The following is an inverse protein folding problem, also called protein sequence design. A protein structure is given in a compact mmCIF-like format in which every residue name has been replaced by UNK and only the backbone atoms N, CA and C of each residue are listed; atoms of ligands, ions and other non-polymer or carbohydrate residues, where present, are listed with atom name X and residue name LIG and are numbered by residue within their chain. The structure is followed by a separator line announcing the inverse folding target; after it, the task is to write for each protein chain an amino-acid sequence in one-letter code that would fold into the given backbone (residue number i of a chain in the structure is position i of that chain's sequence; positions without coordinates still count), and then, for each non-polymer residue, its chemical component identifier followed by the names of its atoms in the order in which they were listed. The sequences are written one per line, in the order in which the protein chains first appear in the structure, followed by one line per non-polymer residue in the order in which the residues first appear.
data_IF_168218831252
#
_entry.id   IF_168218831252
#
_cell.length_a   1.000
_cell.length_b   1.000
_cell.length_c   1.000
_cell.angle_alpha   90.00
_cell.angle_beta   90.00
_cell.angle_gamma   90.00
#
_symmetry.space_group_name_H-M   'P 1'
#
loop_
_entity.id
_entity.type
_entity.pdbx_description
1 polymer ?
#
# COMPACT_ATOMS: atom_id res chain seq x y z
N UNK A 1 3.34 -22.19 -49.06
CA UNK A 1 3.14 -21.09 -47.96
C UNK A 1 4.30 -21.09 -46.68
N UNK A 2 4.87 -20.66 -46.87
CA UNK A 2 6.23 -20.24 -45.47
C UNK A 2 5.10 -20.57 -44.06
N UNK A 3 5.10 -21.70 -43.07
CA UNK A 3 4.61 -22.07 -42.11
C UNK A 3 5.11 -21.19 -40.99
N UNK A 4 4.79 -19.54 -40.53
CA UNK A 4 5.31 -18.82 -39.80
C UNK A 4 5.53 -19.85 -38.50
N UNK A 5 6.56 -19.99 -37.98
CA UNK A 5 7.50 -20.65 -37.07
C UNK A 5 7.66 -19.84 -35.95
N UNK A 6 7.14 -18.33 -35.41
CA UNK A 6 7.40 -17.70 -34.65
C UNK A 6 6.71 -18.57 -33.48
N UNK A 7 7.61 -18.81 -32.32
CA UNK A 7 6.97 -19.30 -31.46
C UNK A 7 5.81 -18.18 -30.83
N UNK A 8 4.47 -18.28 -30.24
CA UNK A 8 3.70 -17.57 -30.05
C UNK A 8 3.96 -16.71 -28.76
N UNK A 9 3.65 -15.39 -29.01
CA UNK A 9 5.06 -14.81 -27.89
C UNK A 9 4.28 -14.95 -26.67
N UNK A 10 4.86 -15.37 -25.53
CA UNK A 10 4.28 -15.59 -24.05
C UNK A 10 3.92 -14.04 -23.51
N UNK A 11 2.11 -14.13 -23.67
CA UNK A 11 1.50 -13.59 -23.04
C UNK A 11 2.01 -12.49 -22.03
N UNK A 12 2.29 -11.40 -21.54
CA UNK A 12 2.85 -10.85 -20.53
C UNK A 12 2.24 -10.60 -19.20
N UNK A 13 0.87 -10.57 -19.67
CA UNK A 13 -0.14 -9.81 -18.66
C UNK A 13 -1.75 -10.52 -19.13
N UNK A 14 -2.04 -11.34 -18.14
CA UNK A 14 -3.74 -11.80 -18.17
C UNK A 14 -4.51 -10.73 -18.10
N UNK A 15 -4.77 -9.61 -17.75
CA UNK A 15 -5.30 -8.52 -17.78
C UNK A 15 -4.40 -7.52 -17.47
N UNK A 16 -4.83 -6.56 -18.72
CA UNK A 16 -4.27 -5.25 -18.83
C UNK A 16 -5.32 -4.26 -18.66
N UNK A 17 -5.71 -3.67 -18.03
CA UNK A 17 -6.24 -2.20 -17.50
C UNK A 17 -5.81 -1.73 -18.48
N UNK A 18 -7.18 0.16 -18.44
CA UNK A 18 -7.10 0.45 -19.77
C UNK A 18 -5.32 1.65 -19.92
N UNK A 19 -4.71 1.57 -20.38
CA UNK A 19 -3.62 2.26 -20.59
C UNK A 19 -3.34 3.45 -22.12
N UNK A 20 -2.64 4.49 -21.86
CA UNK A 20 -1.53 4.63 -20.71
C UNK A 20 -2.51 5.22 -19.52
N UNK A 21 -1.68 4.25 -18.01
CA UNK A 21 -1.89 4.94 -17.23
C UNK A 21 -1.81 6.59 -16.85
N UNK A 22 -2.52 7.38 -16.30
CA UNK A 22 -2.41 8.27 -16.07
C UNK A 22 -2.79 8.77 -13.94
N UNK A 23 -1.79 10.16 -13.99
CA UNK A 23 -1.93 10.71 -12.59
C UNK A 23 -3.30 11.60 -12.25
N UNK A 24 -3.27 11.51 -11.06
CA UNK A 24 -4.81 12.45 -10.66
C UNK A 24 -4.40 13.18 -11.62
N UNK A 25 -5.76 13.98 -12.09
CA UNK A 25 -6.10 15.46 -12.73
C UNK A 25 -5.23 16.31 -12.59
N UNK A 26 -5.23 16.65 -11.44
CA UNK A 26 -4.78 18.02 -10.33
C UNK A 26 -3.02 17.99 -11.23
N UNK A 27 -2.18 17.11 -12.11
CA UNK A 27 -1.35 17.62 -12.02
C UNK A 27 -1.63 17.10 -14.09
N UNK A 28 -2.59 17.43 -14.33
CA UNK A 28 -2.94 17.27 -15.64
C UNK A 28 -3.39 18.42 -16.60
N UNK A 29 -2.09 18.93 -17.81
CA UNK A 29 -2.54 19.98 -18.44
C UNK A 29 -3.59 20.04 -19.75
N UNK A 30 -4.31 20.43 -19.85
CA UNK A 30 -4.74 21.47 -19.06
C UNK A 30 -5.39 21.23 -18.09
N UNK A 31 -5.71 22.19 -17.23
CA UNK A 31 -6.39 21.97 -15.57
C UNK A 31 -7.72 21.69 -15.68
N UNK A 32 -8.16 20.70 -15.52
CA UNK A 32 -9.82 19.49 -15.51
C UNK A 32 -10.25 19.70 -13.98
N UNK A 33 -10.43 21.58 -13.36
CA UNK A 33 -10.81 21.52 -12.12
C UNK A 33 -11.94 20.60 -11.81
N UNK A 34 -12.86 20.02 -12.46
CA UNK A 34 -14.20 19.45 -12.32
C UNK A 34 -13.99 17.70 -12.20
N UNK A 35 -12.57 16.99 -12.90
CA UNK A 35 -11.93 15.98 -13.04
C UNK A 35 -11.08 16.02 -11.57
N UNK A 36 -10.74 16.79 -11.43
CA UNK A 36 -10.05 16.70 -9.93
C UNK A 36 -10.82 16.93 -8.94
N UNK A 37 -12.24 17.71 -8.83
CA UNK A 37 -13.13 17.72 -8.08
C UNK A 37 -13.56 15.81 -7.91
N UNK A 38 -13.87 14.95 -9.16
CA UNK A 38 -14.63 14.20 -8.91
C UNK A 38 -13.22 12.92 -8.50
N UNK A 39 -12.26 13.12 -9.05
CA UNK A 39 -11.36 12.50 -8.19
C UNK A 39 -10.95 12.31 -6.78
N UNK A 40 -10.92 13.49 -6.45
CA UNK A 40 -11.15 13.29 -5.21
C UNK A 40 -12.68 12.91 -4.14
N UNK A 41 -13.85 13.14 -4.74
CA UNK A 41 -15.03 12.93 -4.53
C UNK A 41 -14.94 11.19 -4.68
N UNK A 42 -14.88 10.69 -5.72
CA UNK A 42 -14.74 9.06 -5.87
C UNK A 42 -13.72 8.71 -4.89
N UNK A 43 -12.50 8.85 -4.09
CA UNK A 43 -11.51 8.71 -3.61
C UNK A 43 -12.29 8.81 -1.97
N UNK A 44 -13.08 9.95 -1.53
CA UNK A 44 -13.10 9.96 0.08
C UNK A 44 -15.03 9.97 0.28
N UNK A 45 -15.73 9.81 -0.67
CA UNK A 45 -17.31 9.98 -0.63
C UNK A 45 -17.57 8.31 -1.25
N UNK A 46 -18.97 7.50 -1.05
CA UNK A 46 -19.38 6.76 -1.02
C UNK A 46 -18.64 4.88 -0.26
N UNK A 47 -18.85 3.98 -0.73
CA UNK A 47 -17.99 3.10 0.60
C UNK A 47 -16.85 3.05 -0.70
N UNK A 48 -16.11 3.98 -0.20
CA UNK A 48 -14.44 3.76 -0.57
C UNK A 48 -13.57 2.64 0.45
N UNK A 49 -12.37 2.80 0.08
CA UNK A 49 -10.99 2.01 0.74
C UNK A 49 -10.89 3.22 1.79
N UNK A 50 -11.31 4.46 1.49
CA UNK A 50 -10.43 5.72 2.03
C UNK A 50 -11.62 5.36 3.38
N UNK A 51 -12.66 5.33 3.51
CA UNK A 51 -13.70 5.51 3.85
C UNK A 51 -14.03 4.42 5.39
N UNK A 52 -13.70 3.18 4.62
CA UNK A 52 -13.58 2.24 5.41
C UNK A 52 -12.56 2.38 6.31
N UNK A 53 -11.28 2.80 6.14
CA UNK A 53 -9.79 2.78 6.88
C UNK A 53 -10.25 4.03 8.12
N UNK A 54 -11.58 4.70 7.80
CA UNK A 54 -11.41 6.04 8.56
C UNK A 54 -12.60 5.18 9.53
N UNK A 55 -13.56 4.77 9.03
CA UNK A 55 -14.86 3.74 10.11
C UNK A 55 -13.76 2.64 10.80
N UNK A 56 -13.14 2.24 10.07
CA UNK A 56 -12.01 1.04 11.11
C UNK A 56 -11.08 1.93 12.12
N UNK A 57 -10.82 2.80 12.03
CA UNK A 57 -9.87 4.11 12.67
C UNK A 57 -10.60 4.68 13.86
N UNK A 58 -11.60 5.29 13.86
CA UNK A 58 -12.89 5.15 14.68
C UNK A 58 -13.48 3.97 15.59
N UNK A 59 -14.17 3.54 15.08
CA UNK A 59 -14.23 1.92 15.29
C UNK A 59 -12.90 1.41 16.77
N UNK A 60 -11.63 1.45 15.78
CA UNK A 60 -10.57 1.01 17.14
C UNK A 60 -10.62 1.87 18.02
N UNK A 61 -10.33 3.15 17.76
CA UNK A 61 -10.27 4.29 18.94
C UNK A 61 -11.50 3.67 20.24
N UNK A 62 -12.86 3.95 19.67
CA UNK A 62 -13.49 3.47 20.20
C UNK A 62 -13.85 2.62 21.19
N UNK A 63 -13.40 1.03 20.92
CA UNK A 63 -13.82 0.09 21.14
C UNK A 63 -12.62 -0.73 22.05
N UNK A 64 -11.36 -0.31 21.20
CA UNK A 64 -10.13 -1.46 20.39
C UNK A 64 -9.04 -0.71 21.08
N UNK A 65 -9.26 0.56 22.01
CA UNK A 65 -7.59 1.15 22.17
C UNK A 65 -8.12 1.92 23.45
N UNK A 66 -7.12 2.03 24.02
CA UNK A 66 -6.78 2.26 25.61
C UNK A 66 -7.04 4.10 25.93
N UNK A 67 -7.57 4.41 26.91
CA UNK A 67 -7.05 5.91 27.08
C UNK A 67 -6.14 6.30 27.06
N UNK A 68 -5.63 7.91 26.66
CA UNK A 68 -4.87 7.98 27.33
C UNK A 68 -4.03 8.14 28.77
N UNK A 69 -5.04 8.24 29.92
CA UNK A 69 -4.72 7.87 31.47
C UNK A 69 -3.98 6.25 31.41
N UNK A 70 -4.41 5.61 30.60
CA UNK A 70 -4.01 4.36 30.99
C UNK A 70 -2.69 3.81 30.26
N UNK A 71 -2.89 4.76 29.25
CA UNK A 71 -1.05 4.75 28.00
C UNK A 71 -0.53 5.69 28.54
N UNK A 72 0.05 6.22 30.11
CA UNK A 72 0.75 7.07 30.48
C UNK A 72 1.89 6.41 31.16
N UNK A 73 1.42 5.18 31.50
CA UNK A 73 2.19 3.81 31.38
C UNK A 73 2.62 2.42 31.30
N UNK A 74 3.72 2.28 30.80
CA UNK A 74 3.54 0.42 30.10
C UNK A 74 2.91 -0.42 30.24
N UNK A 75 1.59 -0.94 29.90
CA UNK A 75 0.88 -1.84 29.95
C UNK A 75 0.17 -3.09 29.47
N UNK A 76 -0.19 -3.64 29.46
CA UNK A 76 -1.23 -4.87 29.20
C UNK A 76 -1.74 -4.52 27.49
N UNK A 77 -2.17 -2.79 27.86
CA UNK A 77 -2.63 -1.99 26.12
C UNK A 77 -1.72 -2.14 25.22
N UNK A 78 -0.52 -2.81 25.08
CA UNK A 78 0.57 -2.25 24.26
C UNK A 78 0.07 -4.03 23.29
N UNK A 79 -0.33 -5.11 24.20
CA UNK A 79 -0.31 -6.15 23.65
C UNK A 79 -1.91 -6.65 23.23
N UNK A 80 -2.88 -5.39 23.72
CA UNK A 80 -4.02 -4.74 23.07
C UNK A 80 -4.33 -4.20 21.38
N UNK A 81 -3.23 -3.62 21.39
CA UNK A 81 -2.90 -2.56 20.26
C UNK A 81 -2.58 -4.05 19.16
N UNK A 82 -1.47 -4.13 19.54
CA UNK A 82 -0.75 -5.54 18.49
C UNK A 82 -1.93 -6.27 17.99
N UNK A 83 -2.84 -7.11 19.35
CA UNK A 83 -3.69 -8.49 18.48
C UNK A 83 -4.94 -7.41 17.69
N UNK A 84 -5.59 -6.00 18.19
CA UNK A 84 -6.47 -5.10 17.59
C UNK A 84 -6.15 -5.32 15.93
N UNK A 85 -4.90 -5.02 15.58
CA UNK A 85 -3.97 -4.39 14.89
C UNK A 85 -3.34 -5.82 13.84
N UNK A 86 -3.70 -7.18 14.29
CA UNK A 86 -3.09 -8.41 13.48
C UNK A 86 -4.53 -9.08 13.63
N UNK A 87 -5.73 -9.04 14.38
CA UNK A 87 -7.22 -9.07 14.11
C UNK A 87 -7.71 -8.30 12.64
N UNK A 88 -7.49 -7.25 12.76
CA UNK A 88 -7.43 -6.37 11.60
C UNK A 88 -7.00 -6.96 10.22
N UNK A 89 -5.38 -6.67 10.26
CA UNK A 89 -5.15 -7.63 8.83
C UNK A 89 -5.65 -8.74 8.42
N UNK A 90 -5.34 -9.47 9.74
CA UNK A 90 -5.59 -10.71 9.34
C UNK A 90 -7.47 -11.20 8.82
N UNK A 91 -8.05 -10.13 8.96
CA UNK A 91 -9.40 -10.14 8.81
C UNK A 91 -9.39 -9.65 6.84
N UNK A 92 -8.62 -8.37 6.79
CA UNK A 92 -8.66 -7.96 5.60
C UNK A 92 -7.74 -8.76 4.47
N UNK A 93 -6.92 -9.36 4.77
CA UNK A 93 -5.57 -9.54 4.32
C UNK A 93 -6.27 -11.34 3.73
N UNK A 94 -7.23 -12.00 4.73
CA UNK A 94 -7.67 -12.99 4.68
C UNK A 94 -8.53 -13.41 3.94
N UNK A 95 -9.48 -12.21 4.36
CA UNK A 95 -10.49 -12.29 3.12
C UNK A 95 -10.56 -12.18 1.77
N UNK A 96 -9.76 -11.40 1.27
CA UNK A 96 -9.39 -10.65 0.04
C UNK A 96 -8.73 -12.19 -0.48
N UNK A 97 -7.75 -12.63 0.45
CA UNK A 97 -7.11 -14.27 0.10
C UNK A 97 -7.75 -15.14 -0.24
N UNK A 98 -8.88 -15.57 0.66
CA UNK A 98 -9.39 -16.54 0.47
C UNK A 98 -10.97 -16.52 -0.71
N UNK A 99 -11.05 -14.74 -0.76
CA UNK A 99 -11.93 -14.45 -2.47
C UNK A 99 -11.05 -14.82 -3.56
N UNK A 100 -9.93 -14.39 -3.72
CA UNK A 100 -9.02 -14.03 -4.84
C UNK A 100 -8.11 -15.39 -5.28
N UNK A 101 -7.74 -16.30 -4.22
CA UNK A 101 -6.71 -16.98 -4.64
C UNK A 101 -7.23 -19.05 -3.99
N UNK A 102 -7.64 -18.78 -2.71
CA UNK A 102 -8.45 -20.12 -2.17
C UNK A 102 -9.54 -20.76 -2.41
N UNK A 103 -11.17 -19.81 -2.69
CA UNK A 103 -12.00 -19.92 -3.09
C UNK A 103 -11.96 -19.65 -4.76
N UNK A 104 -11.02 -18.67 -5.51
CA UNK A 104 -11.18 -17.98 -6.40
C UNK A 104 -12.98 -17.77 -7.40
N UNK A 105 -13.22 -17.38 -6.53
CA UNK A 105 -14.58 -16.64 -6.50
C UNK A 105 -15.18 -15.99 -8.18
N UNK A 106 -14.27 -15.17 -8.47
CA UNK A 106 -14.04 -14.65 -9.79
C UNK A 106 -12.95 -14.91 -10.96
N UNK A 107 -12.46 -16.34 -10.60
CA UNK A 107 -11.47 -17.03 -11.42
C UNK A 107 -9.84 -16.08 -11.59
N UNK A 108 -9.80 -16.16 -12.78
CA UNK A 108 -8.83 -15.32 -13.07
C UNK A 108 -9.18 -14.05 -13.60
N UNK A 109 -10.68 -13.41 -13.68
CA UNK A 109 -11.10 -12.23 -14.30
C UNK A 109 -10.57 -11.06 -13.39
N UNK A 110 -10.01 -10.44 -14.57
CA UNK A 110 -9.36 -8.87 -13.83
C UNK A 110 -7.45 -9.35 -13.17
N UNK A 111 -6.64 -10.59 -13.24
CA UNK A 111 -5.81 -11.31 -12.46
C UNK A 111 -5.07 -10.39 -13.32
N UNK A 112 -3.85 -9.80 -12.64
CA UNK A 112 -3.20 -8.95 -13.52
C UNK A 112 -2.29 -9.88 -14.01
N UNK A 113 -1.48 -10.83 -13.22
CA UNK A 113 -0.30 -11.82 -13.76
C UNK A 113 -0.91 -13.27 -14.09
N UNK A 114 -0.43 -13.78 -15.07
CA UNK A 114 -0.94 -14.91 -15.96
C UNK A 114 -0.68 -16.54 -15.22
N UNK A 115 0.56 -16.18 -14.16
CA UNK A 115 1.11 -17.25 -13.38
C UNK A 115 0.41 -18.21 -12.61
N UNK A 116 0.26 -19.11 -12.10
CA UNK A 116 -0.27 -19.50 -10.75
C UNK A 116 0.26 -18.88 -9.14
N UNK A 117 -0.88 -18.24 -8.60
CA UNK A 117 -0.68 -18.43 -7.29
C UNK A 117 -0.97 -19.24 -6.18
N UNK A 118 -0.44 -19.40 -4.71
CA UNK A 118 0.86 -18.78 -4.52
C UNK A 118 1.90 -19.20 -5.24
N UNK A 119 3.18 -19.14 -5.09
CA UNK A 119 4.64 -19.33 -5.85
C UNK A 119 5.06 -20.10 -4.97
N UNK A 120 5.59 -21.44 -4.86
CA UNK A 120 6.33 -22.37 -4.47
C UNK A 120 7.86 -22.49 -4.53
N UNK A 121 8.73 -22.85 -3.58
CA UNK A 121 10.20 -22.69 -4.05
C UNK A 121 10.84 -22.53 -3.15
N UNK A 122 12.25 -22.38 -3.15
CA UNK A 122 13.47 -21.92 -2.32
C UNK A 122 13.84 -20.64 -1.82
N UNK A 123 12.87 -19.63 -2.80
CA UNK A 123 13.48 -17.91 -2.53
C UNK A 123 12.20 -17.95 -1.50
N UNK A 124 11.76 -18.55 -1.36
CA UNK A 124 10.70 -18.29 0.46
C UNK A 124 10.84 -18.81 1.17
N UNK A 125 11.13 -18.91 2.79
CA UNK A 125 11.84 -18.93 3.59
C UNK A 125 10.88 -20.71 4.18
N UNK A 126 9.83 -20.87 4.19
CA UNK A 126 8.55 -21.63 4.17
C UNK A 126 8.34 -22.51 3.18
N UNK A 127 9.34 -22.19 2.24
CA UNK A 127 8.42 -23.05 0.35
C UNK A 127 7.63 -22.43 -0.38
N UNK A 128 6.78 -21.36 0.45
CA UNK A 128 5.62 -20.90 0.07
C UNK A 128 5.44 -19.71 0.30
N UNK A 129 5.08 -18.69 -0.81
CA UNK A 129 4.94 -17.23 -0.87
C UNK A 129 3.93 -17.19 0.53
N UNK A 130 2.59 -17.92 0.37
CA UNK A 130 1.89 -17.35 1.35
C UNK A 130 2.24 -17.02 2.52
N UNK A 131 2.87 -18.34 2.87
CA UNK A 131 3.51 -18.53 4.38
C UNK A 131 4.37 -17.81 4.78
N UNK A 132 5.59 -17.65 3.65
CA UNK A 132 6.30 -16.35 3.93
C UNK A 132 5.66 -14.73 4.34
N UNK A 133 4.40 -14.35 3.21
CA UNK A 133 3.64 -13.27 3.48
C UNK A 133 2.95 -12.91 4.47
N UNK A 134 2.45 -14.31 5.04
CA UNK A 134 1.67 -14.82 6.19
C UNK A 134 2.69 -14.32 7.50
N UNK A 135 3.77 -14.78 7.28
CA UNK A 135 4.80 -14.69 8.93
C UNK A 135 5.17 -13.05 8.92
N UNK A 136 6.13 -12.72 7.85
CA UNK A 136 6.08 -11.43 7.64
C UNK A 136 5.71 -10.07 7.87
N UNK A 137 3.84 -10.09 7.60
CA UNK A 137 3.26 -9.52 7.95
C UNK A 137 2.63 -8.93 9.29
N UNK A 138 2.48 -10.66 9.72
CA UNK A 138 2.13 -10.48 11.42
C UNK A 138 2.86 -10.33 11.95
N UNK A 139 3.91 -11.19 11.92
CA UNK A 139 5.27 -11.19 13.10
C UNK A 139 6.26 -9.89 13.43
N UNK A 140 6.53 -9.15 12.01
CA UNK A 140 7.01 -8.30 11.54
C UNK A 140 6.44 -6.90 11.00
N UNK A 141 5.45 -6.59 10.51
CA UNK A 141 4.85 -5.68 9.62
C UNK A 141 3.91 -5.10 11.09
N UNK A 142 2.92 -5.87 11.31
CA UNK A 142 2.10 -6.08 12.41
C UNK A 142 2.92 -5.31 13.88
N UNK A 143 3.60 -6.16 14.10
CA UNK A 143 4.45 -5.41 15.64
C UNK A 143 5.16 -4.33 14.90
N UNK A 144 6.04 -3.83 14.27
CA UNK A 144 6.02 -2.57 14.46
C UNK A 144 5.54 -1.26 13.83
N UNK A 145 4.29 -2.12 13.27
CA UNK A 145 3.29 -0.61 13.59
C UNK A 145 3.04 -0.26 14.77
N UNK A 146 2.63 -1.48 15.50
CA UNK A 146 2.00 -1.60 16.92
C UNK A 146 2.48 -0.71 17.75
N UNK A 147 4.03 -1.05 17.50
CA UNK A 147 5.11 -0.93 18.46
C UNK A 147 5.59 1.18 18.05
N UNK A 148 5.08 1.23 16.79
CA UNK A 148 5.12 3.06 16.75
C UNK A 148 3.90 3.53 17.29
N UNK A 149 2.37 3.15 16.65
CA UNK A 149 1.49 3.68 17.45
C UNK A 149 1.30 3.31 18.99
N UNK A 150 1.80 2.65 19.75
CA UNK A 150 2.45 2.13 21.04
C UNK A 150 3.41 3.52 21.15
N UNK A 151 4.38 3.87 20.61
CA UNK A 151 5.37 4.54 20.96
C UNK A 151 4.28 6.27 21.21
N UNK A 152 3.46 6.68 19.88
CA UNK A 152 2.97 7.73 19.72
C UNK A 152 1.67 7.78 21.09
N UNK A 153 1.14 6.69 21.14
CA UNK A 153 -0.09 6.85 22.36
C UNK A 153 0.57 7.24 24.06
N UNK A 154 1.87 6.59 24.15
CA UNK A 154 2.29 7.04 25.16
C UNK A 154 2.72 8.41 24.85
N UNK A 155 3.49 8.52 24.24
CA UNK A 155 3.85 9.82 23.85
C UNK A 155 2.79 11.34 24.14
N UNK A 156 1.59 11.08 23.47
CA UNK A 156 0.76 11.72 23.67
C UNK A 156 0.36 11.83 25.33
N UNK A 157 0.32 10.87 26.04
CA UNK A 157 -0.15 10.17 27.54
C UNK A 157 0.71 11.23 28.02
N UNK A 158 1.37 11.06 28.10
CA UNK A 158 2.84 12.02 28.50
C UNK A 158 3.43 13.31 28.33
N UNK A 159 2.27 14.23 27.09
CA UNK A 159 2.98 15.78 27.02
C UNK A 159 4.27 15.65 26.00
N UNK A 160 4.62 14.37 25.91
CA UNK A 160 6.20 14.80 24.38
C UNK A 160 4.94 14.98 23.46
N UNK A 161 4.25 14.53 22.83
CA UNK A 161 3.32 14.85 21.76
C UNK A 161 2.30 15.63 21.37
N UNK A 162 1.90 16.87 20.95
CA UNK A 162 0.75 17.63 21.50
C UNK A 162 -0.68 16.93 20.66
N UNK A 163 -1.59 17.11 21.73
CA UNK A 163 -3.03 16.42 21.67
C UNK A 163 -3.95 17.80 20.90
N UNK A 164 -4.67 17.21 20.00
CA UNK A 164 -5.78 18.32 19.83
C UNK A 164 -7.40 17.23 20.38
N UNK A 165 -8.31 17.83 20.21
CA UNK A 165 -9.67 17.12 19.84
C UNK A 165 -10.70 18.32 18.80
N UNK A 166 -11.81 17.28 18.56
CA UNK A 166 -12.60 18.07 17.79
C UNK A 166 -13.20 19.28 17.81
N UNK A 167 -13.40 19.11 19.57
CA UNK A 167 -14.38 20.66 19.99
C UNK A 167 -13.74 21.69 20.38
N UNK A 168 -11.79 20.86 20.07
CA UNK A 168 -10.92 22.58 20.55
C UNK A 168 -9.83 23.13 18.63
N UNK A 169 -9.85 21.73 18.00
CA UNK A 169 -9.83 22.48 16.66
C UNK A 169 -10.76 21.51 15.72
N UNK A 170 -11.79 22.08 15.45
CA UNK A 170 -12.07 21.46 14.64
C UNK A 170 -11.65 21.25 13.07
N UNK A 171 -11.28 21.91 12.35
CA UNK A 171 -10.80 22.52 11.06
C UNK A 171 -9.85 21.59 10.87
N UNK A 172 -8.63 21.56 11.50
CA UNK A 172 -7.72 21.60 11.60
C UNK A 172 -7.62 19.74 12.25
N UNK A 173 -8.38 18.89 12.79
CA UNK A 173 -9.14 17.75 13.19
C UNK A 173 -9.39 16.99 11.69
N UNK A 174 -10.18 17.83 10.77
CA UNK A 174 -10.95 17.44 10.01
C UNK A 174 -9.99 16.90 8.54
N UNK A 175 -8.92 18.43 8.83
CA UNK A 175 -8.49 18.72 7.42
C UNK A 175 -6.28 17.31 7.80
N UNK A 176 -6.34 16.78 9.07
CA UNK A 176 -5.48 15.98 9.15
C UNK A 176 -5.57 14.85 8.05
N UNK A 177 -7.06 14.19 8.17
CA UNK A 177 -7.47 12.91 7.47
C UNK A 177 -7.38 13.10 6.29
N UNK A 178 -7.34 14.12 5.36
CA UNK A 178 -6.83 14.41 3.84
C UNK A 178 -5.43 15.11 3.76
N UNK A 179 -4.81 15.60 4.35
CA UNK A 179 -3.20 15.62 4.48
C UNK A 179 -2.22 14.53 4.61
N UNK A 180 -3.02 13.10 5.25
CA UNK A 180 -2.21 12.33 5.38
C UNK A 180 -1.88 11.42 3.99
N UNK A 181 -2.91 11.44 3.53
CA UNK A 181 -2.62 10.67 2.02
C UNK A 181 -1.72 11.70 0.70
N UNK A 182 -1.42 12.80 0.87
CA UNK A 182 -0.88 13.71 0.07
C UNK A 182 0.57 14.20 0.87
N UNK A 183 0.92 13.54 2.31
CA UNK A 183 1.89 13.36 3.01
C UNK A 183 2.86 12.01 2.82
N UNK A 184 1.73 11.36 2.71
CA UNK A 184 2.28 9.79 2.24
C UNK A 184 2.63 9.29 1.38
N UNK A 185 2.16 10.16 0.20
CA UNK A 185 2.34 10.25 -1.34
C UNK A 185 4.20 10.38 -1.48
N UNK A 186 4.22 11.99 -0.71
CA UNK A 186 5.44 12.37 -0.77
C UNK A 186 6.77 11.22 0.09
N UNK A 187 6.05 11.07 1.05
CA UNK A 187 7.23 9.95 2.20
C UNK A 187 7.42 8.76 1.70
N UNK A 188 6.50 8.01 0.90
CA UNK A 188 6.07 7.16 0.27
C UNK A 188 7.59 6.78 -0.67
N UNK A 189 7.03 8.17 -1.73
CA UNK A 189 7.97 7.78 -2.68
C UNK A 189 9.52 7.64 -2.45
N UNK A 190 9.72 8.47 -1.30
CA UNK A 190 11.39 8.86 -0.99
C UNK A 190 11.77 7.76 -0.43
N UNK A 191 11.33 7.10 0.29
CA UNK A 191 11.56 6.30 1.55
C UNK A 191 11.61 4.76 0.77
N UNK A 192 10.64 4.49 -0.53
CA UNK A 192 10.88 3.34 -1.36
C UNK A 192 11.52 3.72 -2.69
N UNK A 193 12.08 4.95 -3.06
CA UNK A 193 13.05 4.84 -4.18
C UNK A 193 14.34 4.93 -2.94
N UNK A 194 14.75 5.29 -1.90
CA UNK A 194 15.79 5.02 -1.14
C UNK A 194 15.96 3.89 -0.96
N UNK A 195 15.08 2.86 -0.35
CA UNK A 195 15.16 1.28 -0.61
C UNK A 195 15.56 0.61 -1.77
N UNK A 196 15.30 0.87 -2.77
CA UNK A 196 16.12 0.94 -3.92
C UNK A 196 17.06 1.25 -4.52
N UNK A 197 18.10 1.84 -3.15
CA UNK A 197 19.67 1.97 -3.57
C UNK A 197 20.62 0.67 -3.43
N UNK A 198 21.94 0.42 -3.89
CA UNK A 198 22.48 -0.72 -3.83
C UNK A 198 22.33 -0.99 -2.19
N UNK A 199 22.49 0.28 -1.04
CA UNK A 199 22.76 -0.32 0.19
C UNK A 199 21.60 -0.83 0.87
N UNK A 200 20.88 -0.21 0.43
CA UNK A 200 19.25 -0.34 1.47
C UNK A 200 18.51 -1.64 0.07
N UNK A 201 18.70 -2.12 -0.63
CA UNK A 201 17.74 -2.90 -1.49
C UNK A 201 17.68 -4.21 -1.09
N UNK A 202 19.02 -4.49 -0.04
CA UNK A 202 18.80 -5.82 0.76
C UNK A 202 17.44 -6.12 1.62
N UNK A 203 17.07 -4.85 2.32
CA UNK A 203 16.07 -4.80 3.33
C UNK A 203 14.57 -5.08 2.01
N UNK A 204 14.61 -4.71 1.07
CA UNK A 204 13.66 -4.56 -0.04
C UNK A 204 13.41 -6.06 -0.77
N UNK A 205 14.62 -6.93 -0.81
CA UNK A 205 14.43 -7.72 -1.70
C UNK A 205 14.04 -8.79 -1.49
N UNK A 206 13.32 -9.00 0.53
CA UNK A 206 12.44 -9.71 0.90
C UNK A 206 11.09 -9.01 -0.14
N UNK A 207 10.81 -8.31 0.11
CA UNK A 207 9.29 -7.42 -0.54
C UNK A 207 8.87 -8.01 -2.08
N UNK A 208 10.61 -8.05 -3.03
CA UNK A 208 10.15 -8.17 -4.25
C UNK A 208 10.57 -9.71 -4.78
N UNK A 209 10.77 -10.79 -3.95
CA UNK A 209 10.37 -11.91 -4.25
C UNK A 209 9.28 -12.35 -4.39
N UNK A 210 7.90 -11.40 -4.38
CA UNK A 210 6.81 -11.28 -4.51
C UNK A 210 6.24 -10.93 -5.90
N UNK A 211 7.17 -11.66 -7.18
CA UNK A 211 6.94 -11.08 -8.79
C UNK A 211 4.98 -11.10 -8.91
N UNK A 212 4.81 -11.68 -8.55
CA UNK A 212 3.12 -12.13 -8.55
C UNK A 212 2.94 -11.93 -7.04
N UNK A 213 1.32 -10.43 -7.09
CA UNK A 213 1.58 -10.28 -5.56
C UNK A 213 0.45 -10.27 -5.42
N UNK A 214 -0.07 -10.55 -4.06
CA UNK A 214 -1.10 -11.37 -3.19
C UNK A 214 -1.86 -10.44 -2.28
N UNK A 215 -2.88 -10.21 -1.54
CA UNK A 215 -3.38 -9.61 -0.48
C UNK A 215 -2.03 -9.51 0.33
N UNK A 216 -1.53 -10.60 1.34
CA UNK A 216 -1.02 -10.66 1.97
C UNK A 216 0.64 -10.18 1.73
N UNK A 217 0.83 -10.01 0.36
CA UNK A 217 2.66 -9.60 0.00
C UNK A 217 2.63 -7.95 -0.22
N UNK A 218 1.18 -7.31 0.17
CA UNK A 218 1.51 -6.03 0.52
C UNK A 218 2.28 -5.36 1.91
N UNK A 219 2.62 -6.58 3.10
CA UNK A 219 2.83 -5.83 4.16
C UNK A 219 4.24 -7.67 4.46
N UNK A 220 4.23 -8.22 3.37
CA UNK A 220 5.19 -8.95 3.48
C UNK A 220 6.64 -8.00 2.83
N UNK A 221 7.44 -7.65 4.00
CA UNK A 221 8.57 -6.94 3.97
C UNK A 221 9.63 -7.27 4.91
N UNK A 222 11.07 -6.65 4.88
CA UNK A 222 11.64 -6.61 5.82
C UNK A 222 11.53 -5.86 7.31
N UNK A 223 11.73 -6.14 9.03
CA UNK A 223 11.88 -5.88 9.89
C UNK A 223 12.15 -3.89 9.04
N UNK A 224 13.86 -3.75 8.69
CA UNK A 224 14.15 -2.46 8.40
C UNK A 224 13.21 -1.72 7.83
N UNK A 225 12.43 -2.17 6.27
CA UNK A 225 11.65 -1.76 5.57
C UNK A 225 10.45 -1.38 6.25
N UNK A 226 9.78 -2.18 7.09
CA UNK A 226 8.42 -1.76 7.76
C UNK A 226 9.29 -0.71 8.85
N UNK A 227 10.12 -0.22 9.07
CA UNK A 227 10.68 0.66 10.13
C UNK A 227 10.62 1.99 9.10
N UNK A 228 10.83 2.23 7.78
CA UNK A 228 10.59 2.62 7.11
C UNK A 228 9.22 3.32 6.87
N UNK A 229 8.98 2.38 5.81
CA UNK A 229 7.59 2.33 5.70
C UNK A 229 6.60 2.85 6.73
N UNK A 230 5.88 2.49 8.05
CA UNK A 230 5.69 3.33 9.04
C UNK A 230 6.34 4.19 9.76
N UNK A 231 7.59 4.57 9.46
CA UNK A 231 8.05 5.99 10.18
C UNK A 231 7.55 6.77 9.70
N UNK A 232 6.37 7.10 8.42
CA UNK A 232 5.54 8.17 7.77
C UNK A 232 5.07 8.86 9.41
N UNK A 233 4.26 8.10 10.77
CA UNK A 233 3.59 8.67 11.52
C UNK A 233 4.74 9.21 12.27
N UNK A 234 5.63 9.18 12.13
CA UNK A 234 6.64 10.17 13.09
C UNK A 234 6.11 11.70 12.93
N UNK A 235 5.52 12.00 11.84
CA UNK A 235 5.26 13.67 11.93
C UNK A 235 4.45 13.88 12.74
N UNK A 236 3.35 13.48 13.41
CA UNK A 236 3.37 13.55 14.76
C UNK A 236 3.33 13.90 15.95
N UNK A 237 4.88 13.81 15.81
CA UNK A 237 5.73 14.42 17.02
C UNK A 237 5.91 15.91 16.73
N UNK A 238 5.53 16.40 15.34
CA UNK A 238 5.76 17.78 14.91
C UNK A 238 4.84 18.15 14.17
N UNK A 239 3.59 18.31 14.37
CA UNK A 239 2.01 18.55 14.80
C UNK A 239 1.11 17.96 15.25
N UNK A 240 0.27 18.67 16.13
CA UNK A 240 -0.72 18.66 17.14
C UNK A 240 -1.98 17.26 16.43
N UNK A 241 -2.53 16.41 17.29
CA UNK A 241 -2.81 15.18 16.54
C UNK A 241 -4.41 14.69 17.53
N UNK A 242 -5.17 14.21 17.12
CA UNK A 242 -5.79 13.32 17.93
C UNK A 242 -5.30 12.05 17.69
N UNK A 243 -5.64 11.05 18.65
CA UNK A 243 -5.03 9.77 18.66
C UNK A 243 -5.74 8.89 17.60
N UNK A 244 -6.95 8.91 17.19
CA UNK A 244 -7.70 8.63 15.92
C UNK A 244 -6.77 8.90 14.87
N UNK A 245 -6.11 10.09 14.60
CA UNK A 245 -5.71 10.42 13.61
C UNK A 245 -4.17 9.43 13.35
N UNK A 246 -3.43 8.95 14.56
CA UNK A 246 -2.19 8.08 14.84
C UNK A 246 -2.76 7.02 13.96
N UNK A 247 -4.24 6.22 14.74
CA UNK A 247 -4.37 4.75 13.91
C UNK A 247 -5.24 5.03 12.82
N UNK A 248 -6.04 5.83 12.31
CA UNK A 248 -5.53 6.40 10.45
C UNK A 248 -4.72 6.26 9.94
N UNK A 249 -3.55 7.17 10.17
CA UNK A 249 -2.51 7.32 9.37
C UNK A 249 -1.45 5.36 9.29
N UNK A 250 -1.43 4.69 10.43
CA UNK A 250 -0.71 3.68 10.12
C UNK A 250 -1.60 2.85 9.94
N UNK A 251 -3.21 2.61 9.91
CA UNK A 251 -3.98 1.82 9.34
C UNK A 251 -4.21 2.28 7.47
N UNK A 252 -4.02 3.18 7.30
CA UNK A 252 -3.76 3.83 5.79
C UNK A 252 -2.89 3.24 4.73
N UNK A 253 -1.60 3.42 5.88
CA UNK A 253 -0.29 2.35 4.98
C UNK A 253 -0.56 0.99 5.17
N UNK A 254 -1.07 0.54 6.12
CA UNK A 254 -1.20 -0.82 6.56
C UNK A 254 -2.55 -1.33 5.35
N UNK A 255 -3.87 -1.59 5.70
CA UNK A 255 -4.51 -2.10 5.09
C UNK A 255 -4.35 -1.29 3.10
N UNK A 256 -4.18 -0.20 3.15
CA UNK A 256 -3.79 0.32 1.80
C UNK A 256 -2.72 -0.67 0.89
N UNK A 257 -2.06 -0.70 1.82
CA UNK A 257 -0.91 -2.27 1.58
C UNK A 257 -1.32 -2.99 1.06
N UNK A 258 -2.21 -3.97 1.63
CA UNK A 258 -2.95 -4.83 1.48
C UNK A 258 -3.93 -4.85 0.43
N UNK A 259 -4.92 -4.31 0.13
CA UNK A 259 -5.60 -3.73 -0.89
C UNK A 259 -5.24 -3.14 -2.49
N UNK A 260 -4.07 -3.39 -2.16
CA UNK A 260 -3.32 -2.45 -3.88
C UNK A 260 -2.60 -3.61 -4.41
N UNK A 261 -2.09 -4.55 -2.99
CA UNK A 261 -1.50 -5.83 -3.52
C UNK A 261 -2.25 -7.12 -3.89
N UNK A 262 -3.65 -6.90 -4.35
CA UNK A 262 -4.57 -7.70 -4.58
C UNK A 262 -4.00 -8.93 -5.88
N UNK A 263 -3.29 -8.28 -6.43
CA UNK A 263 -2.92 -9.03 -7.94
C UNK A 263 -4.08 -8.61 -8.95
N UNK A 264 -5.43 -8.20 -8.30
CA UNK A 264 -6.05 -8.20 -9.26
C UNK A 264 -6.66 -6.61 -9.36
N UNK A 265 -7.29 -5.99 -10.68
CA UNK A 265 -8.10 -4.50 -10.79
C UNK A 265 -9.28 -4.25 -10.27
N UNK A 266 -9.68 -5.30 -9.39
CA UNK A 266 -10.66 -5.02 -8.67
C UNK A 266 -11.51 -6.37 -8.26
N UNK A 267 -12.46 -6.14 -7.23
CA UNK A 267 -13.63 -7.37 -6.87
C UNK A 267 -15.06 -7.60 -7.99
N UNK A 268 -15.29 -8.34 -8.31
CA UNK A 268 -16.57 -8.95 -9.14
C UNK A 268 -17.12 -9.36 -8.48
N UNK A 269 -18.56 -9.15 -8.81
CA UNK A 269 -19.93 -9.34 -7.96
C UNK A 269 -20.63 -9.76 -9.03
N UNK A 270 -21.37 -11.11 -9.29
CA UNK A 270 -21.87 -11.02 -10.29
C UNK A 270 -22.05 -10.48 -11.89
N UNK A 271 -20.90 -10.79 -11.94
CA UNK A 271 -20.33 -10.32 -13.33
C UNK A 271 -19.60 -8.82 -13.54
N UNK A 272 -19.83 -7.84 -12.10
CA UNK A 272 -19.65 -6.10 -12.32
C UNK A 272 -18.89 -6.03 -11.52
N UNK A 273 -17.48 -5.28 -11.93
CA UNK A 273 -16.68 -4.81 -10.98
C UNK A 273 -17.35 -3.85 -10.44
N UNK A 274 -17.24 -4.17 -8.40
CA UNK A 274 -18.54 -3.57 -7.59
C UNK A 274 -17.41 -2.64 -6.76
N UNK A 275 -15.84 -2.91 -6.62
CA UNK A 275 -14.67 -2.85 -5.95
C UNK A 275 -13.77 -2.35 -6.58
N UNK A 276 -13.30 -1.10 -7.54
CA UNK A 276 -11.66 -1.35 -7.39
C UNK A 276 -10.42 -1.41 -5.81
N UNK A 277 -10.00 -2.77 -6.77
CA UNK A 277 -8.21 -3.05 -5.87
C UNK A 277 -7.25 -3.19 -6.67
N UNK A 278 -6.34 -3.37 -5.98
CA UNK A 278 -4.99 -3.68 -7.04
C UNK A 278 -4.94 -2.59 -7.44
N UNK A 279 -3.69 -2.24 -7.74
CA UNK A 279 -2.66 -0.86 -8.53
C UNK A 279 -2.01 -1.69 -9.69
N UNK A 280 -2.26 -1.42 -11.29
CA UNK A 280 -1.55 -1.71 -11.79
C UNK A 280 -0.20 -0.95 -12.38
N UNK A 281 0.07 0.19 -11.70
CA UNK A 281 1.09 0.72 -11.58
C UNK A 281 2.02 0.18 -10.67
N UNK A 282 1.88 -0.40 -9.57
CA UNK A 282 2.50 -1.08 -8.57
C UNK A 282 2.85 -2.60 -9.11
N UNK A 283 1.71 -2.98 -9.75
CA UNK A 283 2.20 -4.32 -10.37
C UNK A 283 3.35 -4.56 -11.58
N UNK A 284 3.36 -3.58 -12.54
CA UNK A 284 4.50 -2.83 -13.17
C UNK A 284 5.89 -2.75 -12.34
N UNK A 285 5.86 -2.08 -11.03
CA UNK A 285 6.92 -1.87 -10.22
C UNK A 285 7.28 -3.57 -9.66
N UNK A 286 6.31 -4.24 -9.53
CA UNK A 286 6.19 -5.68 -8.58
C UNK A 286 7.49 -6.12 -9.77
N UNK A 287 6.97 -6.06 -10.79
CA UNK A 287 7.73 -6.91 -12.46
C UNK A 287 8.89 -6.67 -12.91
N UNK A 288 9.06 -5.20 -12.62
CA UNK A 288 10.18 -4.55 -13.30
C UNK A 288 11.70 -4.09 -12.35
N UNK A 289 11.14 -3.66 -11.39
CA UNK A 289 11.58 -3.15 -9.92
C UNK A 289 11.95 -1.65 -10.33
N UNK A 290 12.76 -1.21 -11.35
CA UNK A 290 13.11 -0.12 -11.79
C UNK A 290 12.59 0.95 -11.99
N UNK A 291 11.14 1.07 -11.88
CA UNK A 291 10.25 2.19 -12.02
C UNK A 291 9.51 2.41 -11.48
N UNK A 292 8.03 3.58 -11.24
CA UNK A 292 6.96 3.18 -10.97
C UNK A 292 6.93 3.10 -9.09
N UNK A 293 7.66 3.80 -8.19
CA UNK A 293 8.51 4.10 -7.06
C UNK A 293 7.16 4.68 -5.94
N UNK A 294 6.41 5.84 -6.49
CA UNK A 294 5.32 6.28 -6.18
C UNK A 294 3.72 5.81 -6.03
N UNK A 295 2.65 6.70 -6.20
CA UNK A 295 1.67 6.53 -6.45
C UNK A 295 0.61 7.33 -7.20
N UNK A 296 -0.08 7.20 -7.48
CA UNK A 296 -0.82 8.21 -8.73
C UNK A 296 -1.69 9.24 -8.56
N UNK A 297 -1.35 9.54 -6.86
CA UNK A 297 -1.65 10.72 -6.83
C UNK A 297 -0.54 12.01 -6.64
N UNK A 298 0.50 12.06 -6.71
CA UNK A 298 1.42 12.63 -7.36
C UNK A 298 2.42 12.74 -8.27
N UNK A 299 2.34 12.73 -9.12
CA UNK A 299 3.31 12.46 -10.33
C UNK A 299 4.83 12.21 -10.01
N UNK A 300 5.65 11.87 -8.92
CA UNK A 300 6.82 11.74 -8.26
C UNK A 300 7.73 11.44 -9.36
N UNK A 301 7.17 10.03 -9.93
CA UNK A 301 7.55 9.06 -10.63
C UNK A 301 7.86 9.42 -12.37
N UNK A 302 6.94 10.72 -12.55
CA UNK A 302 7.22 11.59 -13.77
C UNK A 302 8.14 12.75 -13.74
N UNK A 303 8.09 13.35 -12.52
CA UNK A 303 8.94 14.66 -12.07
C UNK A 303 10.83 13.96 -12.24
N UNK A 304 10.91 12.59 -11.60
CA UNK A 304 12.13 12.33 -11.20
C UNK A 304 12.22 11.46 -12.11
N UNK A 305 11.81 10.65 -13.30
CA UNK A 305 12.13 10.16 -14.22
C UNK A 305 12.30 8.50 -14.15
N UNK A 306 11.38 8.44 -13.44
CA UNK A 306 11.22 6.72 -12.97
C UNK A 306 10.29 6.51 -13.81
N UNK A 307 9.02 6.86 -14.37
CA UNK A 307 7.26 6.48 -14.43
C UNK A 307 7.48 5.58 -15.72
N UNK A 308 6.59 4.51 -15.57
CA UNK A 308 6.00 3.77 -16.65
C UNK A 308 4.42 3.23 -16.82
N UNK A 309 3.71 3.89 -17.71
CA UNK A 309 2.49 4.06 -17.68
C UNK A 309 1.71 2.77 -18.43
N UNK A 310 2.45 1.70 -18.67
CA UNK A 310 2.08 0.46 -18.63
C UNK A 310 2.20 -0.02 -20.55
N UNK A 311 2.32 1.18 -21.35
CA UNK A 311 2.10 1.15 -22.74
C UNK A 311 3.39 0.30 -22.64
N UNK A 312 3.82 -0.29 -24.54
CA UNK A 312 4.85 -0.27 -25.01
C UNK A 312 5.83 0.42 -25.18
N UNK A 313 5.55 1.81 -25.19
CA UNK A 313 6.43 2.66 -25.46
C UNK A 313 7.20 3.08 -23.72
N UNK A 314 6.15 3.01 -22.79
CA UNK A 314 6.69 3.08 -21.50
C UNK A 314 7.66 2.32 -21.09
N UNK A 315 7.64 0.57 -21.75
CA UNK A 315 8.89 -0.29 -21.71
C UNK A 315 9.90 -0.07 -22.27
N UNK A 316 9.64 0.38 -23.29
CA UNK A 316 11.03 0.58 -24.17
C UNK A 316 11.79 1.64 -23.24
N UNK A 317 11.06 2.64 -23.21
CA UNK A 317 11.90 4.04 -22.20
C UNK A 317 12.80 3.34 -20.97
N UNK A 318 11.84 2.65 -20.25
CA UNK A 318 12.67 1.57 -18.97
C UNK A 318 13.88 1.10 -19.66
N UNK A 319 13.87 -0.09 -20.22
CA UNK A 319 14.69 -0.68 -21.51
C UNK A 319 15.83 0.24 -21.40
N UNK A 320 16.12 1.42 -22.54
CA UNK A 320 16.89 2.39 -22.34
C UNK A 320 17.38 2.79 -21.47
N UNK A 321 16.90 3.27 -20.15
CA UNK A 321 17.75 3.26 -18.98
C UNK A 321 17.73 2.94 -17.89
N UNK A 322 17.54 1.70 -18.24
CA UNK A 322 18.55 0.17 -17.43
C UNK A 322 20.24 -0.05 -18.48
N UNK A 323 20.01 -0.21 -19.80
CA UNK A 323 21.41 -0.18 -20.59
C UNK A 323 21.87 0.68 -20.25
N UNK A 324 21.49 2.19 -20.22
CA UNK A 324 22.49 3.30 -20.04
C UNK A 324 23.06 3.07 -18.80
N UNK A 325 22.47 3.01 -17.31
CA UNK A 325 23.20 2.45 -16.30
C UNK A 325 23.85 1.59 -16.25
N UNK A 326 23.79 0.19 -16.81
CA UNK A 326 24.75 -0.94 -17.21
C UNK A 326 26.48 0.10 -17.86
N UNK A 327 26.40 1.22 -18.55
CA UNK A 327 27.33 1.44 -19.25
C UNK A 327 28.19 2.50 -18.37
N UNK A 328 27.89 2.95 -17.47
CA UNK A 328 28.14 3.76 -16.32
C UNK A 328 28.78 2.93 -15.17
#
# INVERSE_FOLDING_TARGET
MPTDTTPPKRQEWNHLPETPIVVSPLWQWPPKPLAVLRWYFDSWFFITINLMIVAISFASFYWASPTLETASAPGVWIAGIWLRNAVIVSIVAGLLHLWFHKYAVQGTGLKYDPRPFPRMGRMFTFDSQLKDNIFWTIASGVTIWSLLETLLWWSMANGYASVITFQTNPIWFVAIFFLIPVWESFYFYWMHRFLHTNVMYRFHALHHRNNDIGPWSGLSMHPVEHAFYFGSVLIHFAIASHPVHIIFHLAFYGLLAITTHTGFEGVLFRNKKRLHLGNFHHQIHHRYFECNYGNLDVPWDILFGSWHDGTADGKEKLSERLKARRRT
#
